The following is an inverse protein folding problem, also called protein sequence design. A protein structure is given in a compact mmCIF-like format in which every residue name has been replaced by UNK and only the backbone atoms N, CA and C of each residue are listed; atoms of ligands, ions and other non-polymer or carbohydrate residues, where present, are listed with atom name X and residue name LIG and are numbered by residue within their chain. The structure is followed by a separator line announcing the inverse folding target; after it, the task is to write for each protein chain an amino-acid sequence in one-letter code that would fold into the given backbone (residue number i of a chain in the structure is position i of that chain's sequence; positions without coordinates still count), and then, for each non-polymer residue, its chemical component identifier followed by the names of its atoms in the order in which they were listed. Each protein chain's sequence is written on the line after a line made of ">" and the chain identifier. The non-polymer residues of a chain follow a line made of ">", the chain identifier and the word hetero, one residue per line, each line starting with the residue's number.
data_IF_311022636440
#
_entry.id   IF_311022636440
#
_cell.length_a   1.000
_cell.length_b   1.000
_cell.length_c   1.000
_cell.angle_alpha   90.00
_cell.angle_beta   90.00
_cell.angle_gamma   90.00
#
_symmetry.space_group_name_H-M   'P 1'
#
loop_
_entity.id
_entity.type
_entity.pdbx_description
1 polymer ?
#
# COMPACT_ATOMS: atom_id res chain seq x y z
N UNK A 1 -22.46 9.50 30.11
CA UNK A 1 -20.99 9.12 30.57
C UNK A 1 -19.78 9.54 29.45
N UNK A 2 -19.18 9.98 29.52
CA UNK A 2 -18.46 10.31 28.46
C UNK A 2 -17.61 9.53 28.13
N UNK A 3 -16.78 9.06 26.42
CA UNK A 3 -15.98 7.98 26.09
C UNK A 3 -14.90 8.52 26.28
N UNK A 4 -13.84 7.43 26.84
CA UNK A 4 -12.56 7.96 26.94
C UNK A 4 -11.26 8.26 25.79
N UNK A 5 -10.45 9.36 25.81
CA UNK A 5 -10.31 9.06 24.43
C UNK A 5 -9.10 7.66 23.99
N UNK A 6 -8.63 7.24 25.15
CA UNK A 6 -8.39 5.97 24.91
C UNK A 6 -9.50 4.97 24.02
N UNK A 7 -11.04 4.91 24.45
CA UNK A 7 -11.96 3.87 24.20
C UNK A 7 -12.16 4.64 22.77
N UNK A 8 -12.43 6.00 22.48
CA UNK A 8 -12.71 6.34 21.53
C UNK A 8 -11.20 5.95 20.29
N UNK A 9 -10.20 6.10 20.60
CA UNK A 9 -9.21 5.36 19.53
C UNK A 9 -9.50 3.99 19.25
N UNK A 10 -9.83 2.84 20.37
CA UNK A 10 -9.76 1.38 19.89
C UNK A 10 -11.65 1.20 19.05
N UNK A 11 -12.32 2.58 19.30
CA UNK A 11 -13.78 2.32 18.30
C UNK A 11 -12.86 2.51 16.78
N UNK A 12 -12.08 3.57 16.71
CA UNK A 12 -11.79 3.73 15.42
C UNK A 12 -10.96 2.86 14.29
N UNK A 13 -10.04 2.07 15.48
CA UNK A 13 -9.22 1.31 14.78
C UNK A 13 -10.35 -0.21 14.53
N UNK A 14 -11.18 -0.59 15.24
CA UNK A 14 -12.55 -1.54 14.68
C UNK A 14 -12.92 -1.12 13.60
N UNK A 15 -13.23 0.57 13.80
CA UNK A 15 -13.98 0.77 12.38
C UNK A 15 -13.09 0.55 11.23
N UNK A 16 -11.57 0.60 11.10
CA UNK A 16 -10.81 0.45 10.00
C UNK A 16 -10.28 -0.70 9.59
N UNK A 17 -10.57 -1.45 10.46
CA UNK A 17 -10.67 -3.07 10.15
C UNK A 17 -12.10 -3.63 10.03
N UNK A 18 -13.45 -2.87 9.86
CA UNK A 18 -14.38 -3.41 9.13
C UNK A 18 -14.48 -2.53 8.32
N UNK A 19 -13.99 -1.52 7.68
CA UNK A 19 -13.97 -0.91 6.56
C UNK A 19 -13.33 -1.84 5.37
N UNK A 20 -12.14 -2.22 5.59
CA UNK A 20 -11.49 -3.13 5.19
C UNK A 20 -11.90 -3.91 4.89
N UNK A 21 -12.49 -4.51 5.64
CA UNK A 21 -13.17 -5.91 5.22
C UNK A 21 -14.41 -5.76 3.93
N UNK A 22 -14.46 -4.72 3.88
CA UNK A 22 -15.79 -3.85 2.72
C UNK A 22 -15.13 -3.88 1.50
N UNK A 23 -13.74 -4.23 1.22
CA UNK A 23 -13.06 -3.67 0.33
C UNK A 23 -13.82 -4.28 -1.51
N UNK A 24 -14.36 -5.01 -1.06
CA UNK A 24 -14.48 -6.00 -2.49
C UNK A 24 -16.40 -5.64 -2.52
N UNK A 25 -16.74 -4.60 -1.92
CA UNK A 25 -18.42 -4.24 -1.79
C UNK A 25 -18.16 -2.86 -2.47
N UNK A 26 -17.42 -1.74 -2.06
CA UNK A 26 -17.04 -0.78 -2.03
C UNK A 26 -16.39 0.09 -3.24
N UNK A 27 -16.72 0.98 -3.84
CA UNK A 27 -15.63 1.43 -4.48
C UNK A 27 -14.42 1.76 -4.19
N UNK A 28 -13.51 1.84 -4.63
CA UNK A 28 -11.60 1.64 -4.16
C UNK A 28 -11.45 3.22 -3.76
N UNK A 29 -12.08 4.23 -4.57
CA UNK A 29 -12.17 5.72 -4.42
C UNK A 29 -12.87 6.29 -3.27
N UNK A 30 -13.99 5.58 -3.11
CA UNK A 30 -14.78 5.54 -1.55
C UNK A 30 -14.34 5.51 -0.65
N UNK A 31 -14.10 4.22 -0.72
CA UNK A 31 -13.19 3.23 0.73
C UNK A 31 -11.67 4.03 0.81
N UNK A 32 -11.06 5.00 0.27
CA UNK A 32 -10.09 5.37 -0.03
C UNK A 32 -10.20 6.70 1.20
N UNK A 33 -11.30 7.58 0.18
CA UNK A 33 -11.78 8.53 1.11
C UNK A 33 -12.17 8.47 2.58
N UNK A 34 -13.11 7.46 2.56
CA UNK A 34 -13.14 6.61 4.15
C UNK A 34 -12.33 6.31 5.37
N UNK A 35 -11.02 5.37 4.53
CA UNK A 35 -10.04 5.28 5.03
C UNK A 35 -9.27 6.85 5.38
N UNK A 36 -8.80 7.40 4.54
CA UNK A 36 -8.24 8.39 4.65
C UNK A 36 -8.62 9.43 6.20
N UNK A 37 -9.91 9.45 6.24
CA UNK A 37 -10.90 10.45 7.17
C UNK A 37 -10.58 9.56 8.33
N UNK A 38 -10.94 8.31 8.87
CA UNK A 38 -10.59 7.77 9.97
C UNK A 38 -9.02 7.67 10.57
N UNK A 39 -7.97 7.39 9.43
CA UNK A 39 -6.89 7.83 9.69
C UNK A 39 -6.34 9.05 10.07
N UNK A 40 -6.65 10.58 9.89
CA UNK A 40 -6.57 11.40 10.61
C UNK A 40 -7.40 11.50 11.64
N UNK A 41 -8.81 11.02 12.06
CA UNK A 41 -9.40 10.97 13.21
C UNK A 41 -8.63 9.93 14.54
N UNK A 42 -7.70 9.14 13.86
CA UNK A 42 -6.88 8.55 14.69
C UNK A 42 -5.58 9.31 15.12
N UNK A 43 -4.73 9.54 13.94
CA UNK A 43 -3.59 10.46 14.64
C UNK A 43 -4.25 11.89 15.32
N UNK A 44 -5.21 12.39 15.22
CA UNK A 44 -5.59 13.73 15.74
C UNK A 44 -5.54 12.90 17.23
N UNK A 45 -6.48 12.06 17.84
CA UNK A 45 -6.60 11.27 18.63
C UNK A 45 -5.45 11.05 19.56
N UNK A 46 -4.50 10.12 18.80
CA UNK A 46 -2.80 9.83 19.23
C UNK A 46 -2.45 10.99 19.51
N UNK A 47 -2.26 12.22 18.97
CA UNK A 47 -1.52 13.77 19.37
C UNK A 47 -2.04 14.22 20.55
N UNK A 48 -3.46 13.81 20.87
CA UNK A 48 -4.19 14.45 22.26
C UNK A 48 -3.70 13.49 23.09
N UNK A 49 -3.46 12.23 23.35
CA UNK A 49 -3.27 10.70 24.46
C UNK A 49 -1.80 10.66 24.40
N UNK A 50 -0.63 10.99 23.76
CA UNK A 50 0.58 11.89 23.56
C UNK A 50 1.26 12.72 23.48
N UNK A 51 1.20 13.89 24.79
CA UNK A 51 1.23 15.14 24.45
C UNK A 51 2.83 15.58 23.39
N UNK A 52 2.57 16.07 22.12
CA UNK A 52 3.45 16.20 21.01
C UNK A 52 3.92 14.85 20.05
N UNK A 53 4.09 15.57 18.95
CA UNK A 53 5.13 16.15 18.56
C UNK A 53 4.13 17.42 17.40
N UNK A 54 4.48 18.71 17.67
CA UNK A 54 4.48 19.87 16.88
C UNK A 54 4.43 19.55 15.63
N UNK A 55 3.79 20.05 14.62
CA UNK A 55 3.76 20.61 13.14
C UNK A 55 3.64 20.16 12.62
N UNK A 56 1.91 19.85 12.14
CA UNK A 56 1.55 20.13 10.91
C UNK A 56 1.84 19.50 9.25
N UNK A 57 1.59 18.63 8.81
CA UNK A 57 1.50 18.70 7.22
C UNK A 57 0.33 18.56 6.72
N UNK A 58 -0.30 19.82 6.84
CA UNK A 58 -1.80 19.97 5.66
C UNK A 58 -1.41 20.29 4.40
N UNK A 59 -1.18 18.96 3.47
CA UNK A 59 -1.52 18.86 2.11
C UNK A 59 -2.76 19.65 1.86
N UNK A 60 -3.27 20.63 0.87
CA UNK A 60 -4.42 20.95 0.98
C UNK A 60 -5.49 21.75 1.33
N UNK A 61 -4.32 22.73 1.96
CA UNK A 61 -4.47 24.36 2.41
C UNK A 61 -4.16 24.94 0.94
N UNK A 62 -5.53 25.14 0.12
CA UNK A 62 -5.41 26.59 -0.98
C UNK A 62 -5.23 27.66 -0.40
N UNK A 63 -4.06 28.08 -0.89
CA UNK A 63 -3.58 29.62 -0.57
C UNK A 63 -4.27 30.48 -1.29
N UNK A 64 -5.39 31.12 -0.83
CA UNK A 64 -6.11 32.08 -2.06
C UNK A 64 -5.23 33.27 -1.10
N UNK A 65 -4.21 33.89 -2.22
CA UNK A 65 -3.85 35.15 -2.11
C UNK A 65 -5.13 36.34 -1.59
N UNK A 66 -5.16 36.81 -0.39
CA UNK A 66 -5.97 38.23 -0.38
C UNK A 66 -7.26 37.79 0.44
N UNK A 67 -7.18 36.57 1.54
CA UNK A 67 -8.17 36.59 2.33
C UNK A 67 -7.61 36.86 3.61
N UNK A 68 -7.90 38.17 3.95
CA UNK A 68 -7.55 39.14 5.30
C UNK A 68 -8.86 38.20 6.38
N UNK A 69 -8.15 37.23 7.10
CA UNK A 69 -8.88 36.16 8.24
C UNK A 69 -8.79 37.24 9.52
N UNK A 70 -9.39 38.12 9.41
CA UNK A 70 -9.73 38.65 10.93
C UNK A 70 -10.22 37.93 11.87
N UNK A 71 -9.27 36.90 12.36
CA UNK A 71 -9.26 36.05 13.06
C UNK A 71 -8.99 36.68 14.88
N UNK A 72 -9.93 36.35 15.74
CA UNK A 72 -9.31 37.11 17.15
C UNK A 72 -8.40 36.09 17.81
N UNK A 73 -7.12 36.25 17.96
CA UNK A 73 -6.08 35.43 18.80
C UNK A 73 -6.39 35.87 20.14
N UNK A 74 -7.27 34.44 20.90
CA UNK A 74 -6.85 34.61 21.84
C UNK A 74 -5.42 34.18 22.17
N UNK A 75 -5.17 34.89 23.83
CA UNK A 75 -3.56 35.09 23.63
C UNK A 75 -2.72 34.04 24.42
N UNK A 76 -1.67 33.33 23.99
CA UNK A 76 -0.80 32.55 24.67
C UNK A 76 0.63 32.66 23.84
N UNK A 77 1.42 33.57 24.90
CA UNK A 77 2.46 34.72 25.19
C UNK A 77 3.42 33.29 24.68
N UNK A 78 4.12 33.34 23.65
CA UNK A 78 5.37 32.95 23.30
C UNK A 78 6.21 33.72 21.99
N UNK A 79 7.55 34.48 22.74
CA UNK A 79 8.65 35.52 22.65
C UNK A 79 9.05 35.43 20.89
N UNK A 80 8.22 35.96 20.22
CA UNK A 80 8.88 35.74 18.54
C UNK A 80 9.57 37.20 18.70
N UNK A 81 10.56 37.42 18.79
CA UNK A 81 11.57 38.07 18.06
C UNK A 81 11.51 38.15 17.23
N UNK A 82 10.73 39.15 15.97
CA UNK A 82 10.82 39.65 14.72
C UNK A 82 11.69 40.59 14.67
N UNK A 83 12.98 40.09 14.33
CA UNK A 83 14.36 40.84 13.41
C UNK A 83 13.88 40.82 12.23
N UNK A 84 12.66 42.12 11.85
CA UNK A 84 13.11 42.81 10.36
C UNK A 84 14.21 43.28 10.12
N UNK A 85 14.88 43.16 10.31
CA UNK A 85 16.32 43.78 9.76
C UNK A 85 16.49 43.79 8.33
N UNK A 86 15.74 44.96 7.93
CA UNK A 86 16.07 45.89 6.44
C UNK A 86 17.70 45.30 6.02
N UNK A 87 17.70 44.94 5.01
CA UNK A 87 18.91 44.92 3.95
C UNK A 87 19.13 44.96 2.74
N UNK A 88 18.75 45.81 2.19
CA UNK A 88 19.50 46.32 1.01
C UNK A 88 20.36 45.68 0.46
N UNK A 89 19.82 44.51 -0.85
CA UNK A 89 21.64 43.93 -1.45
C UNK A 89 20.93 44.55 -2.89
N UNK A 90 21.99 45.18 -3.52
CA UNK A 90 21.71 46.49 -4.52
C UNK A 90 22.96 45.30 -5.12
N UNK A 91 22.97 44.49 -6.26
CA UNK A 91 23.77 44.31 -7.14
C UNK A 91 25.00 43.16 -7.58
N UNK A 92 24.97 42.37 -8.16
CA UNK A 92 26.42 42.13 -8.98
C UNK A 92 26.60 40.55 -7.92
N UNK A 93 27.43 39.14 -8.00
CA UNK A 93 27.50 38.80 -9.17
C UNK A 93 27.41 37.89 -10.33
N UNK A 94 27.04 37.78 -11.55
CA UNK A 94 27.24 36.08 -12.23
C UNK A 94 28.49 35.27 -11.70
N UNK A 95 28.36 34.31 -11.32
CA UNK A 95 29.74 33.30 -10.87
C UNK A 95 29.13 32.19 -11.61
N UNK A 96 29.36 32.00 -13.18
CA UNK A 96 29.49 31.03 -13.91
C UNK A 96 30.72 30.31 -13.11
N UNK A 97 30.89 29.04 -12.76
CA UNK A 97 31.90 28.02 -12.52
C UNK A 97 31.25 26.51 -12.97
N UNK A 98 32.15 26.25 -14.26
CA UNK A 98 32.60 24.93 -14.35
C UNK A 98 33.51 24.36 -14.07
N UNK A 99 34.08 23.16 -13.04
CA UNK A 99 35.21 22.77 -12.87
C UNK A 99 35.40 22.90 -10.98
N UNK A 100 35.24 21.77 -10.65
CA UNK A 100 36.25 20.57 -10.26
C UNK A 100 35.53 19.99 -8.72
N UNK A 101 35.75 18.86 -9.22
CA UNK A 101 35.74 17.26 -7.94
C UNK A 101 36.12 16.47 -8.12
N UNK A 102 37.44 16.45 -7.60
CA UNK A 102 38.51 15.66 -7.18
C UNK A 102 39.15 15.63 -5.36
N UNK A 103 39.33 13.86 -5.63
CA UNK A 103 39.47 13.24 -4.53
C UNK A 103 38.58 12.82 -3.19
N UNK A 104 37.92 11.78 -3.38
CA UNK A 104 39.06 10.40 -2.98
C UNK A 104 39.30 10.50 -1.64
N UNK A 105 38.51 9.62 -0.42
CA UNK A 105 38.81 9.12 0.55
C UNK A 105 38.08 7.43 0.79
N UNK A 106 38.83 6.91 0.29
CA UNK A 106 38.25 5.14 0.64
C UNK A 106 38.52 5.00 2.07
N UNK A 107 37.16 5.07 2.77
CA UNK A 107 38.05 3.89 4.33
C UNK A 107 36.88 3.23 4.47
N UNK A 108 36.91 1.87 4.39
CA UNK A 108 36.52 0.60 4.71
C UNK A 108 35.83 0.85 6.23
N UNK A 109 34.95 0.63 6.49
CA UNK A 109 34.58 -0.57 8.04
C UNK A 109 33.40 -2.09 7.60
N UNK A 110 34.22 -3.12 7.36
CA UNK A 110 33.34 -4.11 7.21
C UNK A 110 33.61 -4.59 8.61
N UNK A 111 32.64 -4.62 9.65
CA UNK A 111 31.50 -6.05 10.77
C UNK A 111 30.19 -6.58 10.29
N UNK A 112 30.95 -7.68 9.58
CA UNK A 112 29.48 -8.55 9.37
C UNK A 112 28.50 -8.50 11.22
N UNK A 113 27.52 -8.58 10.44
CA UNK A 113 26.64 -9.39 11.25
C UNK A 113 25.25 -9.69 10.86
N UNK A 114 25.41 -11.11 10.53
CA UNK A 114 23.93 -11.71 9.92
C UNK A 114 22.75 -11.22 10.76
N UNK A 115 21.47 -10.71 10.38
CA UNK A 115 20.78 -11.20 10.65
C UNK A 115 19.17 -11.31 9.80
N UNK A 116 19.06 -12.74 9.23
CA UNK A 116 18.63 -12.99 7.96
C UNK A 116 16.69 -12.12 8.18
N UNK A 117 16.32 -11.43 7.49
CA UNK A 117 15.18 -11.21 6.86
C UNK A 117 14.91 -11.64 6.12
N UNK A 118 14.37 -13.12 5.78
CA UNK A 118 14.03 -13.47 4.78
C UNK A 118 12.44 -12.81 4.37
N UNK A 119 12.42 -11.66 3.42
CA UNK A 119 11.63 -10.93 2.99
C UNK A 119 12.21 -11.28 1.01
N UNK A 120 11.48 -12.30 0.54
CA UNK A 120 11.91 -12.14 -0.99
C UNK A 120 11.17 -11.10 -1.52
N UNK A 121 11.48 -10.17 -1.85
CA UNK A 121 10.91 -8.74 -2.63
C UNK A 121 11.89 -9.74 -4.24
N UNK A 122 10.58 -10.05 -5.12
CA UNK A 122 10.75 -9.98 -6.35
C UNK A 122 10.86 -8.57 -6.84
N UNK A 123 11.92 -8.26 -6.89
CA UNK A 123 12.10 -6.71 -7.53
C UNK A 123 12.23 -7.72 -8.87
N UNK A 124 11.55 -7.69 -9.88
CA UNK A 124 11.45 -7.52 -11.39
C UNK A 124 11.89 -6.68 -12.23
N UNK A 125 13.32 -6.09 -11.90
CA UNK A 125 13.88 -5.36 -12.95
C UNK A 125 13.70 -5.64 -14.22
N UNK A 126 13.48 -4.75 -15.14
CA UNK A 126 13.91 -4.90 -16.36
C UNK A 126 13.55 -4.98 -17.56
N UNK A 127 12.95 -5.07 -18.56
CA UNK A 127 12.46 -5.03 -19.75
C UNK A 127 12.00 -3.78 -20.30
N UNK A 128 12.96 -2.58 -20.92
CA UNK A 128 12.39 -1.43 -21.41
C UNK A 128 12.04 -2.09 -23.08
N UNK A 129 11.00 -1.23 -23.62
CA UNK A 129 10.46 -1.54 -24.70
C UNK A 129 10.10 -2.84 -25.21
N UNK A 130 8.44 -2.85 -25.35
CA UNK A 130 7.58 -3.61 -26.16
C UNK A 130 6.78 -2.58 -25.81
N UNK A 131 5.93 -2.01 -27.08
CA UNK A 131 4.92 -1.47 -27.13
C UNK A 131 3.75 -2.34 -27.03
N UNK A 132 2.91 -1.96 -25.45
CA UNK A 132 2.46 -2.80 -24.85
C UNK A 132 1.08 -3.15 -25.29
N UNK A 133 0.69 -3.88 -26.02
CA UNK A 133 -0.55 -4.60 -27.07
C UNK A 133 -1.83 -4.42 -25.91
N UNK A 134 -2.45 -3.76 -25.76
CA UNK A 134 -3.66 -3.50 -24.92
C UNK A 134 -4.59 -4.80 -24.90
N UNK A 135 -4.30 -5.80 -25.71
CA UNK A 135 -5.10 -6.98 -25.66
C UNK A 135 -4.88 -7.87 -24.54
N UNK A 136 -3.92 -8.20 -23.88
CA UNK A 136 -3.64 -9.07 -22.46
C UNK A 136 -3.82 -8.28 -21.57
N UNK A 137 -4.90 -7.74 -21.51
CA UNK A 137 -6.21 -7.55 -20.41
C UNK A 137 -6.71 -8.93 -19.81
N UNK A 138 -5.15 -9.46 -18.91
CA UNK A 138 -5.14 -10.05 -17.99
C UNK A 138 -6.35 -10.19 -16.87
N UNK A 139 -7.57 -10.20 -17.08
CA UNK A 139 -8.09 -10.32 -15.52
C UNK A 139 -7.42 -11.04 -14.35
N UNK A 140 -7.30 -9.85 -13.59
CA UNK A 140 -6.49 -9.99 -12.12
C UNK A 140 -6.73 -11.11 -11.66
N UNK A 141 -6.27 -11.49 -10.94
CA UNK A 141 -6.75 -13.06 -10.32
C UNK A 141 -7.48 -12.77 -9.22
N UNK A 142 -8.48 -12.62 -8.25
CA UNK A 142 -9.27 -11.95 -7.36
C UNK A 142 -8.25 -12.07 -6.16
N UNK A 143 -7.95 -11.24 -5.24
CA UNK A 143 -7.06 -11.24 -4.15
C UNK A 143 -6.86 -12.24 -2.69
N UNK A 144 -8.19 -13.11 -3.21
CA UNK A 144 -8.34 -14.04 -2.27
C UNK A 144 -8.54 -15.62 -2.90
N UNK A 145 -8.64 -15.54 -4.12
CA UNK A 145 -8.42 -16.87 -4.92
C UNK A 145 -7.80 -17.85 -4.60
N UNK A 146 -6.39 -17.69 -3.82
CA UNK A 146 -5.60 -18.87 -2.81
C UNK A 146 -6.28 -19.39 -1.91
N UNK A 147 -7.20 -18.38 -1.03
CA UNK A 147 -7.21 -18.75 0.26
C UNK A 147 -8.29 -19.29 0.09
N UNK A 148 -9.53 -19.34 -0.83
CA UNK A 148 -11.10 -19.89 -0.83
C UNK A 148 -10.65 -21.00 -1.47
N UNK A 149 -9.64 -21.42 -2.37
CA UNK A 149 -9.14 -22.90 -2.99
C UNK A 149 -8.61 -23.64 -2.25
N UNK A 150 -7.79 -23.19 -1.03
CA UNK A 150 -7.26 -23.91 0.07
C UNK A 150 -7.95 -24.33 1.01
N UNK A 151 -9.53 -23.71 1.45
CA UNK A 151 -9.77 -24.03 2.66
C UNK A 151 -11.23 -24.62 1.70
N UNK A 152 -11.80 -24.63 0.88
CA UNK A 152 -13.34 -24.93 0.38
C UNK A 152 -12.85 -26.10 -1.02
N UNK A 153 -11.78 -26.71 -1.41
CA UNK A 153 -11.60 -27.67 -2.23
C UNK A 153 -10.57 -28.35 -1.13
N UNK A 154 -10.83 -29.94 -1.30
CA UNK A 154 -9.78 -30.95 -0.98
C UNK A 154 -8.96 -31.62 -2.35
N UNK A 155 -7.96 -32.28 -1.76
CA UNK A 155 -7.14 -32.56 -2.47
C UNK A 155 -7.52 -33.43 -3.80
N UNK A 156 -8.48 -34.29 -4.13
CA UNK A 156 -9.44 -34.75 -4.95
C UNK A 156 -10.26 -33.75 -5.72
N UNK A 157 -10.89 -32.74 -4.98
CA UNK A 157 -11.03 -31.63 -6.33
C UNK A 157 -10.29 -30.40 -6.56
N UNK A 158 -8.91 -30.45 -6.50
CA UNK A 158 -8.01 -29.66 -7.27
C UNK A 158 -7.67 -30.95 -8.26
N UNK A 159 -7.54 -32.16 -7.78
CA UNK A 159 -6.99 -33.24 -9.48
C UNK A 159 -8.37 -33.36 -10.15
N UNK A 160 -9.52 -33.49 -9.69
CA UNK A 160 -10.38 -32.93 -10.67
C UNK A 160 -10.99 -31.63 -11.75
N UNK A 161 -10.31 -30.29 -10.77
CA UNK A 161 -10.14 -29.16 -11.38
C UNK A 161 -9.08 -29.57 -12.59
N UNK A 162 -7.63 -29.65 -12.22
CA UNK A 162 -6.64 -30.45 -13.34
C UNK A 162 -6.54 -30.80 -14.58
N UNK A 163 -8.01 -32.08 -13.93
CA UNK A 163 -8.42 -32.79 -15.06
C UNK A 163 -9.48 -32.31 -16.08
N UNK A 164 -10.45 -31.21 -15.42
CA UNK A 164 -10.98 -30.41 -16.20
C UNK A 164 -10.03 -29.37 -17.57
N UNK A 165 -9.17 -29.00 -16.66
CA UNK A 165 -8.33 -28.01 -16.78
C UNK A 165 -7.47 -28.43 -18.28
N UNK A 166 -7.06 -30.46 -18.48
CA UNK A 166 -5.95 -31.19 -19.04
C UNK A 166 -4.80 -30.42 -18.81
N UNK A 167 -4.59 -30.35 -16.92
CA UNK A 167 -3.53 -30.08 -16.34
C UNK A 167 -2.88 -31.41 -15.67
N UNK A 168 -1.72 -31.65 -15.57
CA UNK A 168 -1.11 -33.06 -15.49
C UNK A 168 -1.29 -32.34 -13.48
N UNK A 169 -2.16 -32.95 -12.66
CA UNK A 169 -1.46 -32.61 -11.31
C UNK A 169 0.16 -33.58 -10.60
N UNK A 170 0.62 -34.23 -11.27
CA UNK A 170 1.82 -34.78 -10.72
C UNK A 170 2.69 -33.81 -11.37
N UNK A 171 2.60 -33.13 -12.37
CA UNK A 171 3.85 -32.04 -13.13
C UNK A 171 3.73 -31.12 -12.32
N UNK A 172 2.56 -30.41 -11.05
CA UNK A 172 2.56 -29.60 -10.58
C UNK A 172 3.49 -29.35 -9.22
N UNK A 173 4.34 -28.11 -9.19
CA UNK A 173 5.41 -28.27 -7.97
C UNK A 173 4.79 -28.14 -6.76
N UNK A 174 5.52 -29.17 -5.73
CA UNK A 174 5.34 -29.27 -4.32
C UNK A 174 4.18 -30.37 -4.54
N UNK A 175 4.00 -30.62 -2.52
CA UNK A 175 3.62 -32.05 -2.44
C UNK A 175 2.06 -31.83 -1.35
N UNK A 176 2.34 -30.20 -0.49
CA UNK A 176 1.03 -29.38 -0.13
C UNK A 176 -0.01 -29.56 -0.64
N UNK A 177 -1.21 -29.59 -0.13
CA UNK A 177 -2.36 -28.72 -1.20
C UNK A 177 -2.55 -27.14 -1.44
N UNK A 178 -1.77 -26.50 -0.80
CA UNK A 178 -1.37 -25.15 -0.54
C UNK A 178 -0.35 -25.20 -1.65
N UNK A 179 0.57 -25.71 -2.07
CA UNK A 179 1.85 -25.61 -2.92
C UNK A 179 0.93 -25.97 -4.58
N UNK A 180 0.06 -26.90 -4.32
CA UNK A 180 -0.51 -27.47 -5.71
C UNK A 180 -1.51 -26.19 -6.22
N UNK A 181 -2.20 -25.55 -5.23
CA UNK A 181 -3.20 -24.50 -5.83
C UNK A 181 -2.44 -23.37 -5.69
N UNK A 182 -1.18 -23.18 -5.60
CA UNK A 182 -0.23 -21.77 -5.67
C UNK A 182 -0.01 -22.28 -7.21
N UNK A 183 0.82 -23.25 -7.33
CA UNK A 183 1.30 -23.96 -8.97
C UNK A 183 0.45 -23.91 -9.88
N UNK A 184 -1.12 -24.29 -9.50
CA UNK A 184 -2.04 -24.41 -10.50
C UNK A 184 -2.14 -23.13 -10.97
N UNK A 185 -2.94 -22.05 -9.88
CA UNK A 185 -3.22 -20.44 -10.36
C UNK A 185 -2.05 -20.20 -10.80
N UNK A 186 -0.39 -19.77 -10.95
CA UNK A 186 0.52 -19.58 -11.68
C UNK A 186 0.58 -19.93 -12.31
N UNK A 187 0.30 -21.40 -13.10
CA UNK A 187 0.20 -22.40 -14.59
C UNK A 187 -1.25 -21.65 -15.35
N UNK A 188 -2.61 -21.31 -14.62
CA UNK A 188 -3.53 -20.79 -15.53
C UNK A 188 -3.40 -19.25 -15.74
N UNK A 189 -2.60 -18.48 -14.95
CA UNK A 189 -2.18 -16.64 -15.05
C UNK A 189 -0.92 -17.09 -16.17
N UNK A 190 0.13 -17.79 -16.28
CA UNK A 190 0.91 -18.05 -17.84
C UNK A 190 0.01 -17.81 -18.89
N UNK A 191 -0.67 -18.83 -18.68
CA UNK A 191 -1.21 -19.46 -20.01
C UNK A 191 -3.21 -18.62 -20.26
N UNK A 192 -2.76 -17.50 -19.57
CA UNK A 192 -4.67 -16.88 -19.59
C UNK A 192 -5.64 -17.87 -19.46
N UNK A 193 -5.46 -19.21 -18.54
CA UNK A 193 -6.80 -19.77 -17.90
C UNK A 193 -7.07 -19.54 -17.12
N UNK A 194 -7.39 -18.46 -16.29
CA UNK A 194 -7.38 -18.07 -15.11
C UNK A 194 -9.29 -17.93 -15.09
N UNK A 195 -9.90 -17.70 -15.74
CA UNK A 195 -11.27 -17.91 -15.97
C UNK A 195 -11.88 -18.96 -16.19
N UNK A 196 -11.40 -19.87 -17.02
CA UNK A 196 -11.44 -20.97 -16.99
C UNK A 196 -11.39 -22.07 -15.37
N UNK A 197 -10.24 -21.85 -14.81
CA UNK A 197 -10.11 -21.96 -13.13
C UNK A 197 -11.15 -21.59 -12.46
N UNK A 198 -11.63 -20.34 -12.84
CA UNK A 198 -12.62 -19.74 -12.29
C UNK A 198 -14.21 -20.62 -12.14
N UNK A 199 -14.41 -20.54 -13.04
CA UNK A 199 -15.57 -21.26 -13.73
C UNK A 199 -15.58 -22.82 -13.12
N UNK A 200 -15.04 -23.67 -13.37
CA UNK A 200 -14.64 -25.22 -12.85
C UNK A 200 -14.71 -25.10 -11.05
N UNK A 201 -13.92 -23.87 -10.54
CA UNK A 201 -14.10 -23.94 -9.51
C UNK A 201 -15.83 -23.64 -8.55
N UNK A 202 -16.42 -22.61 -9.46
CA UNK A 202 -17.29 -22.08 -8.80
C UNK A 202 -19.01 -23.35 -9.41
N UNK A 203 -18.39 -24.16 -10.72
CA UNK A 203 -19.31 -25.37 -11.10
C UNK A 203 -18.69 -26.55 -9.80
N UNK A 204 -18.01 -26.87 -8.95
CA UNK A 204 -17.62 -27.88 -8.07
C UNK A 204 -18.37 -27.22 -6.84
N UNK A 205 -18.46 -26.12 -6.58
CA UNK A 205 -18.80 -25.13 -4.76
C UNK A 205 -20.08 -24.42 -5.04
N UNK A 206 -20.66 -24.43 -6.19
CA UNK A 206 -22.21 -23.03 -6.11
C UNK A 206 -21.99 -21.96 -4.74
N UNK A 207 -22.03 -22.89 -3.97
CA UNK A 207 -22.64 -22.22 -2.88
C UNK A 207 -21.16 -20.97 -1.94
N UNK A 208 -20.11 -21.35 -2.45
CA UNK A 208 -19.15 -20.77 -2.00
C UNK A 208 -18.91 -19.60 -2.81
N UNK A 209 -18.89 -19.11 -4.35
CA UNK A 209 -18.51 -18.12 -5.02
C UNK A 209 -19.67 -17.78 -6.01
N UNK A 210 -20.39 -17.43 -5.14
CA UNK A 210 -22.37 -17.05 -5.89
C UNK A 210 -22.01 -15.32 -5.03
#
# INVERSE_FOLDING_TARGET
>A
MSMTPTQQLAKIRQMILTQEGLRDFVPAEQLEAILASLRQQEQTLLAQLGGEPATTYGANAVHVEGSTVQGNVIGGSSNSVVNTGGGDYVGRDKINTTNHITGDYVAGNKTERDQYNASTINVYHGTKGSDSDPSLNLAPAPPNLHHQMVNYLSKSDINTICFYLNVDYDRLAGDTLDDKVTALITYCRRNNRVADLLKASAERNPSQWG
#
